data_IF_711227771024
#
_entry.id   IF_711227771024
#
_cell.length_a   1.000
_cell.length_b   1.000
_cell.length_c   1.000
_cell.angle_alpha   90.00
_cell.angle_beta   90.00
_cell.angle_gamma   90.00
#
_symmetry.space_group_name_H-M   'P 1'
#
loop_
_entity.id
_entity.type
_entity.pdbx_description
1 polymer ?
#
# COMPACT_ATOMS: atom_id res chain seq x y z
N UNK A 1 2.54 3.11 -6.87
CA UNK A 1 3.54 2.17 -6.14
C UNK A 1 3.00 1.04 -5.23
N UNK A 2 3.35 -0.14 -5.88
CA UNK A 2 3.17 -1.50 -4.92
C UNK A 2 4.24 -2.53 -4.44
N UNK A 3 4.45 -2.53 -3.10
CA UNK A 3 5.53 -3.00 -2.70
C UNK A 3 4.85 -4.49 -1.86
N UNK A 4 5.67 -5.75 -2.01
CA UNK A 4 5.37 -6.36 -1.28
C UNK A 4 5.87 -6.31 -0.15
N UNK A 5 5.41 -6.73 1.13
CA UNK A 5 5.71 -6.39 2.21
C UNK A 5 6.09 -7.70 2.99
N UNK A 6 7.86 -8.03 3.10
CA UNK A 6 8.24 -9.45 3.05
C UNK A 6 8.06 -9.62 5.12
N UNK A 7 7.16 -8.92 5.85
CA UNK A 7 7.56 -8.91 6.79
C UNK A 7 6.41 -9.70 7.73
N UNK A 8 5.69 -9.97 6.81
CA UNK A 8 4.10 -10.20 7.00
C UNK A 8 4.20 -11.44 5.98
N UNK A 9 4.94 -11.87 5.84
CA UNK A 9 4.56 -13.35 4.61
C UNK A 9 4.58 -14.96 5.20
N UNK A 10 3.87 -14.47 5.56
CA UNK A 10 3.20 -15.69 6.96
C UNK A 10 2.78 -16.81 6.02
N UNK A 11 1.43 -16.81 5.85
CA UNK A 11 0.13 -17.74 4.92
C UNK A 11 -0.41 -16.76 3.81
N UNK A 12 0.02 -15.44 3.90
CA UNK A 12 -0.50 -14.67 2.83
C UNK A 12 0.31 -13.85 2.55
N UNK A 13 0.32 -13.40 1.02
CA UNK A 13 0.95 -12.30 0.62
C UNK A 13 0.45 -10.99 0.79
N UNK A 14 1.18 -10.43 1.27
CA UNK A 14 0.52 -9.08 1.89
C UNK A 14 1.72 -7.87 1.11
N UNK A 15 0.49 -6.73 0.52
CA UNK A 15 1.43 -5.75 -0.36
C UNK A 15 0.69 -4.84 0.14
N UNK A 16 1.23 -3.47 -0.57
CA UNK A 16 1.18 -2.26 0.09
C UNK A 16 0.85 -1.37 -1.23
N UNK A 17 0.06 -0.67 -1.31
CA UNK A 17 -0.21 0.48 -2.42
C UNK A 17 -0.32 1.87 -1.78
N UNK A 18 0.39 2.97 -2.83
CA UNK A 18 0.47 3.58 -2.52
C UNK A 18 -0.30 4.30 -3.70
N UNK A 19 -1.18 5.86 -3.68
CA UNK A 19 -1.61 6.11 -4.53
C UNK A 19 -2.13 7.68 -4.10
N UNK A 20 -2.72 8.36 -5.23
CA UNK A 20 -3.24 9.61 -4.52
C UNK A 20 -4.54 9.65 -4.81
N UNK A 21 -5.46 10.48 -3.13
CA UNK A 21 -7.01 10.65 -3.54
C UNK A 21 -6.82 11.98 -4.04
N UNK A 22 -8.40 12.39 -4.72
CA UNK A 22 -8.88 13.30 -5.16
C UNK A 22 -8.89 14.44 -4.40
N UNK A 23 -7.97 14.37 -3.39
CA UNK A 23 -7.56 15.49 -2.22
C UNK A 23 -5.95 15.76 -2.87
N UNK A 24 -5.06 14.89 -3.63
CA UNK A 24 -4.10 15.01 -3.54
C UNK A 24 -3.47 14.29 -2.34
N UNK A 25 -3.53 13.86 -1.62
CA UNK A 25 -3.25 13.07 -0.26
C UNK A 25 -3.04 11.87 -0.99
N UNK A 26 -1.93 11.14 -0.41
CA UNK A 26 -1.19 10.17 -0.60
C UNK A 26 -1.83 9.00 0.54
N UNK A 27 -2.67 7.91 0.20
CA UNK A 27 -2.89 6.87 0.79
C UNK A 27 -2.10 5.95 0.23
N UNK A 28 -2.03 4.89 1.97
CA UNK A 28 -1.63 3.92 1.85
C UNK A 28 -2.45 2.91 2.10
N UNK A 29 -2.73 1.37 1.07
CA UNK A 29 -3.42 0.52 1.47
C UNK A 29 -2.65 -0.49 1.50
N UNK A 30 -3.09 -1.42 2.67
CA UNK A 30 -2.53 -3.00 2.90
C UNK A 30 -3.46 -3.63 2.37
N UNK A 31 -3.13 -4.33 1.70
CA UNK A 31 -4.36 -5.48 1.23
C UNK A 31 -3.53 -7.12 0.81
N UNK A 32 -4.06 -8.12 0.99
CA UNK A 32 -3.81 -9.00 0.73
C UNK A 32 -4.23 -9.71 -0.66
N UNK A 33 -3.58 -10.55 -1.22
CA UNK A 33 -4.16 -11.32 -2.75
C UNK A 33 -4.23 -12.85 -2.24
N UNK A 34 -5.54 -12.98 -2.56
CA UNK A 34 -5.89 -14.48 -2.68
C UNK A 34 -6.27 -15.23 -3.75
N UNK A 35 -5.59 -14.48 -5.15
CA UNK A 35 -6.09 -15.17 -6.34
C UNK A 35 -7.58 -14.85 -6.97
N UNK A 36 -8.29 -15.25 -5.91
CA UNK A 36 -9.81 -15.05 -6.70
C UNK A 36 -10.38 -13.62 -6.22
N UNK A 37 -9.66 -13.09 -4.83
CA UNK A 37 -9.95 -11.95 -3.92
C UNK A 37 -9.09 -11.43 -3.49
N UNK A 38 -9.53 -9.72 -3.24
CA UNK A 38 -8.42 -9.25 -2.84
C UNK A 38 -8.98 -8.31 -1.54
N UNK A 39 -8.40 -8.53 -0.67
CA UNK A 39 -9.02 -8.24 1.08
C UNK A 39 -8.15 -6.90 1.83
N UNK A 40 -9.18 -5.73 1.77
CA UNK A 40 -8.43 -4.52 1.83
C UNK A 40 -7.80 -4.68 3.32
N UNK A 41 -7.03 -4.67 3.92
CA UNK A 41 -6.72 -4.75 5.62
C UNK A 41 -6.45 -3.43 6.28
N UNK A 42 -5.95 -2.45 5.91
CA UNK A 42 -6.12 -1.10 5.95
C UNK A 42 -5.72 0.12 5.52
N UNK A 43 -6.22 0.84 5.52
CA UNK A 43 -5.92 2.45 4.85
C UNK A 43 -5.76 3.63 5.59
N UNK A 44 -4.60 4.07 5.30
CA UNK A 44 -4.02 5.52 6.08
C UNK A 44 -3.34 6.49 5.60
N UNK A 45 -3.57 7.59 5.64
CA UNK A 45 -2.81 8.51 5.19
C UNK A 45 -0.87 8.16 4.84
N UNK A 46 -0.43 8.40 4.52
CA UNK A 46 0.88 8.48 4.17
C UNK A 46 1.79 9.34 5.03
N UNK A 47 3.03 8.98 5.84
CA UNK A 47 3.60 9.63 6.62
C UNK A 47 4.64 10.53 5.31
N UNK A 48 5.42 11.61 6.12
CA UNK A 48 6.16 12.42 5.28
C UNK A 48 7.08 11.73 4.59
N UNK A 49 7.77 10.75 4.94
CA UNK A 49 8.62 10.20 4.28
C UNK A 49 7.94 9.08 3.10
N UNK A 50 6.79 8.58 3.61
CA UNK A 50 6.17 7.40 2.28
C UNK A 50 5.79 8.45 1.34
N UNK A 51 5.15 9.80 1.87
CA UNK A 51 5.04 10.69 0.50
C UNK A 51 6.03 11.20 -0.57
N UNK A 52 7.14 11.25 0.46
CA UNK A 52 8.29 11.59 -0.33
C UNK A 52 8.67 10.17 -1.27
N UNK A 53 9.18 9.44 -1.12
CA UNK A 53 9.13 8.28 -1.60
C UNK A 53 7.96 7.98 -2.99
N UNK A 54 7.23 8.17 -2.94
CA UNK A 54 6.04 8.04 -3.53
C UNK A 54 6.25 9.01 -4.79
N UNK A 55 6.71 10.59 -4.16
CA UNK A 55 6.81 11.27 -5.49
C UNK A 55 7.90 11.04 -5.94
N UNK A 56 8.95 10.40 -5.49
CA UNK A 56 10.32 10.19 -6.03
C UNK A 56 10.05 9.12 -7.19
N UNK A 57 9.16 7.97 -6.87
CA UNK A 57 8.66 7.14 -7.81
C UNK A 57 8.02 7.09 -8.73
N UNK A 58 7.76 7.81 -8.80
CA UNK A 58 6.41 8.61 -9.99
C UNK A 58 6.66 9.32 -11.01
#
# INVERSE_FOLDING_TARGET
>A
MMIHDPDHSRDEDRYILMGESDRQRVLVVSFTDRGDRIRIISVRVANRRERKKYEEGS
#
